data_IF_923458913257
#
_entry.id   IF_923458913257
#
_cell.length_a   1.000
_cell.length_b   1.000
_cell.length_c   1.000
_cell.angle_alpha   90.00
_cell.angle_beta   90.00
_cell.angle_gamma   90.00
#
_symmetry.space_group_name_H-M   'P 1'
#
loop_
_entity.id
_entity.type
_entity.pdbx_description
1 polymer ?
#
# COMPACT_ATOMS: atom_id res chain seq x y z
N UNK A 1 0.93 -17.73 -30.47
CA UNK A 1 2.12 -18.25 -30.73
C UNK A 1 2.33 -20.38 -30.64
N UNK A 2 2.64 -20.92 -32.05
CA UNK A 2 2.69 -22.55 -32.01
C UNK A 2 4.24 -22.53 -31.54
N UNK A 3 4.04 -23.93 -30.79
CA UNK A 3 5.79 -24.41 -30.39
C UNK A 3 5.27 -26.13 -31.09
N UNK A 4 6.34 -26.62 -31.18
CA UNK A 4 6.89 -28.23 -31.63
C UNK A 4 7.30 -28.28 -30.53
N UNK A 5 6.90 -29.30 -29.66
CA UNK A 5 7.20 -30.11 -28.71
C UNK A 5 7.70 -31.17 -29.27
N UNK A 6 8.78 -31.82 -30.17
CA UNK A 6 9.34 -32.74 -30.52
C UNK A 6 8.63 -32.86 -32.06
N UNK A 7 8.73 -34.58 -32.38
CA UNK A 7 8.40 -35.16 -33.54
C UNK A 7 6.70 -35.35 -32.95
N UNK A 8 6.16 -34.07 -34.42
CA UNK A 8 4.76 -34.15 -34.43
C UNK A 8 3.52 -33.68 -33.44
N UNK A 9 4.61 -33.24 -32.34
CA UNK A 9 3.30 -32.22 -31.33
C UNK A 9 3.34 -31.36 -31.33
N UNK A 10 2.38 -30.67 -31.86
CA UNK A 10 2.24 -28.95 -31.80
C UNK A 10 1.35 -28.40 -30.42
N UNK A 11 1.96 -27.98 -29.52
CA UNK A 11 1.41 -26.85 -28.72
C UNK A 11 1.00 -25.83 -29.11
N UNK A 12 -0.89 -25.62 -28.73
CA UNK A 12 -0.82 -24.19 -29.01
C UNK A 12 -1.72 -24.03 -27.39
N UNK A 13 -0.83 -22.72 -26.72
CA UNK A 13 -1.14 -21.90 -25.49
C UNK A 13 -2.75 -22.16 -25.57
N UNK A 14 -3.34 -22.47 -24.64
CA UNK A 14 -5.11 -21.63 -24.62
C UNK A 14 -4.86 -20.32 -24.73
N UNK A 15 -6.24 -20.16 -25.02
CA UNK A 15 -6.51 -18.33 -25.01
C UNK A 15 -7.11 -17.51 -23.96
N UNK A 16 -5.73 -16.82 -23.25
CA UNK A 16 -6.77 -16.38 -21.76
C UNK A 16 -7.10 -15.13 -22.39
N UNK A 17 -8.02 -14.84 -22.33
CA UNK A 17 -9.10 -13.43 -21.49
C UNK A 17 -9.37 -12.46 -20.67
N UNK A 18 -9.97 -11.44 -20.16
CA UNK A 18 -9.89 -10.74 -19.41
C UNK A 18 -11.48 -9.84 -19.68
N UNK A 19 -12.27 -10.60 -18.32
CA UNK A 19 -13.61 -9.58 -18.29
C UNK A 19 -13.16 -7.94 -17.57
N UNK A 20 -13.53 -7.07 -17.89
CA UNK A 20 -13.15 -5.97 -17.01
C UNK A 20 -15.02 -5.12 -16.99
N UNK A 21 -15.07 -4.56 -15.63
CA UNK A 21 -16.50 -3.31 -15.55
C UNK A 21 -15.98 -2.26 -15.62
N UNK A 22 -16.51 -1.51 -16.39
CA UNK A 22 -16.20 -0.12 -15.59
C UNK A 22 -17.71 0.54 -15.33
N UNK A 23 -17.18 1.94 -14.25
CA UNK A 23 -18.28 2.75 -14.31
C UNK A 23 -18.44 3.83 -15.54
N UNK A 24 -19.82 3.71 -16.04
CA UNK A 24 -20.40 4.12 -17.41
C UNK A 24 -20.54 5.82 -17.04
N UNK A 25 -20.74 6.44 -15.47
CA UNK A 25 -20.97 7.35 -15.46
C UNK A 25 -22.25 7.96 -15.48
N UNK A 26 -23.13 7.15 -15.34
CA UNK A 26 -24.83 7.69 -15.04
C UNK A 26 -25.10 6.63 -13.98
N UNK A 27 -26.08 7.18 -13.14
CA UNK A 27 -26.85 6.86 -12.66
C UNK A 27 -28.90 6.49 -13.56
N UNK A 28 -29.16 5.36 -12.88
CA UNK A 28 -30.82 5.15 -13.48
C UNK A 28 -31.60 6.53 -13.14
N UNK A 29 -31.43 6.94 -11.85
CA UNK A 29 -32.34 7.81 -11.76
C UNK A 29 -31.38 9.35 -11.73
N UNK A 30 -31.41 10.41 -12.78
CA UNK A 30 -30.94 11.42 -12.35
C UNK A 30 -30.93 12.70 -11.18
N UNK A 31 -30.11 11.84 -10.30
CA UNK A 31 -30.32 13.07 -8.79
C UNK A 31 -28.79 14.04 -9.28
N UNK A 32 -29.17 15.97 -9.63
CA UNK A 32 -28.27 16.60 -9.56
C UNK A 32 -27.24 16.58 -8.52
N UNK A 33 -27.74 16.75 -7.35
CA UNK A 33 -26.48 16.37 -6.16
C UNK A 33 -25.52 15.81 -6.46
N UNK A 34 -25.60 14.40 -7.22
CA UNK A 34 -25.12 13.47 -7.47
C UNK A 34 -23.80 13.24 -8.81
N UNK A 35 -24.43 14.49 -9.39
CA UNK A 35 -24.09 14.49 -10.72
C UNK A 35 -22.68 14.51 -10.79
N UNK A 36 -21.83 15.22 -9.75
CA UNK A 36 -20.30 15.19 -9.50
C UNK A 36 -19.69 13.93 -9.26
N UNK A 37 -20.02 13.18 -8.38
CA UNK A 37 -19.44 11.53 -8.37
C UNK A 37 -19.43 10.82 -9.80
N UNK A 38 -20.73 10.76 -10.51
CA UNK A 38 -21.13 9.97 -11.37
C UNK A 38 -19.98 10.52 -12.51
N UNK A 39 -19.60 11.47 -13.15
CA UNK A 39 -18.93 12.35 -13.65
C UNK A 39 -17.58 12.01 -13.62
N UNK A 40 -16.86 12.05 -11.99
CA UNK A 40 -15.86 11.86 -11.56
C UNK A 40 -15.30 10.66 -11.69
N UNK A 41 -16.35 9.23 -11.90
CA UNK A 41 -16.06 7.97 -11.48
C UNK A 41 -16.29 7.73 -12.92
N UNK A 42 -16.64 8.46 -14.10
CA UNK A 42 -16.55 7.72 -15.88
C UNK A 42 -15.37 6.89 -16.27
N UNK A 43 -15.40 5.73 -16.54
CA UNK A 43 -14.47 5.13 -16.88
C UNK A 43 -13.53 4.76 -16.05
N UNK A 44 -13.21 4.34 -15.17
CA UNK A 44 -12.93 3.69 -13.87
C UNK A 44 -13.48 2.45 -13.96
N UNK A 45 -12.26 1.13 -13.70
CA UNK A 45 -12.59 -0.17 -13.41
C UNK A 45 -12.88 -0.35 -12.04
N UNK A 46 -14.03 -1.33 -11.84
CA UNK A 46 -14.52 -1.36 -10.51
C UNK A 46 -13.84 -3.30 -10.04
N UNK A 47 -13.93 -3.80 -11.79
CA UNK A 47 -13.51 -5.30 -11.43
C UNK A 47 -13.09 -5.81 -12.85
N UNK A 48 -12.13 -6.64 -12.25
CA UNK A 48 -11.24 -7.36 -13.83
C UNK A 48 -11.25 -8.80 -13.41
N UNK A 49 -11.70 -9.71 -14.01
CA UNK A 49 -11.38 -11.22 -13.83
C UNK A 49 -10.64 -11.87 -15.42
N UNK A 50 -9.62 -12.84 -15.02
CA UNK A 50 -8.76 -13.08 -16.02
C UNK A 50 -9.09 -14.83 -15.99
N UNK A 51 -9.37 -15.25 -17.14
CA UNK A 51 -9.85 -16.54 -17.55
C UNK A 51 -9.14 -17.36 -18.68
N UNK A 52 -9.38 -18.51 -18.95
CA UNK A 52 -8.51 -19.38 -19.77
C UNK A 52 -9.79 -20.25 -20.81
N UNK A 53 -9.67 -19.93 -21.75
CA UNK A 53 -10.30 -20.69 -22.72
C UNK A 53 -10.23 -21.91 -23.46
N UNK A 54 -9.51 -23.18 -22.15
CA UNK A 54 -8.70 -24.22 -22.84
C UNK A 54 -9.77 -25.39 -22.95
N UNK A 55 -10.89 -25.09 -23.08
CA UNK A 55 -12.04 -26.11 -23.00
C UNK A 55 -12.27 -27.35 -22.08
N UNK A 56 -11.75 -26.80 -21.07
CA UNK A 56 -12.07 -27.46 -20.04
C UNK A 56 -13.38 -27.02 -18.74
N UNK A 57 -13.85 -28.09 -17.74
CA UNK A 57 -15.09 -27.73 -16.73
C UNK A 57 -15.16 -26.45 -16.00
N UNK A 58 -13.40 -26.10 -15.87
CA UNK A 58 -13.04 -25.21 -15.56
C UNK A 58 -12.95 -24.41 -16.27
N UNK A 59 -12.91 -23.84 -17.53
CA UNK A 59 -13.13 -22.78 -18.75
C UNK A 59 -13.89 -21.31 -18.09
N UNK A 60 -14.94 -21.57 -17.67
CA UNK A 60 -15.78 -20.73 -16.92
C UNK A 60 -15.38 -20.29 -15.65
N UNK A 61 -14.22 -20.30 -14.93
CA UNK A 61 -13.92 -19.82 -13.43
C UNK A 61 -12.67 -19.33 -13.66
N UNK A 62 -12.60 -18.18 -13.08
CA UNK A 62 -11.28 -17.25 -13.41
C UNK A 62 -10.54 -17.51 -12.16
N UNK A 63 -9.31 -17.32 -13.02
CA UNK A 63 -7.61 -17.47 -11.91
C UNK A 63 -8.00 -16.47 -11.32
N UNK A 64 -7.79 -15.05 -11.30
CA UNK A 64 -7.97 -14.02 -10.33
C UNK A 64 -9.09 -13.01 -11.04
N UNK A 65 -9.70 -12.68 -9.45
CA UNK A 65 -10.12 -11.83 -9.69
C UNK A 65 -9.56 -10.29 -9.11
N UNK A 66 -9.38 -9.35 -9.98
CA UNK A 66 -9.15 -7.71 -9.03
C UNK A 66 -10.73 -7.06 -9.26
N UNK A 67 -10.53 -6.44 -7.72
CA UNK A 67 -12.09 -5.25 -7.75
C UNK A 67 -10.99 -3.97 -6.63
N UNK A 68 -11.87 -3.00 -7.37
CA UNK A 68 -11.61 -1.21 -6.43
C UNK A 68 -12.64 -0.50 -6.45
N UNK A 69 -12.42 0.04 -5.40
CA UNK A 69 -13.71 0.74 -4.95
C UNK A 69 -12.89 2.30 -4.72
N UNK A 70 -14.00 3.42 -5.03
CA UNK A 70 -12.97 4.45 -5.09
C UNK A 70 -14.09 5.97 -3.98
N UNK A 71 -13.16 6.25 -3.57
CA UNK A 71 -13.44 7.87 -3.03
C UNK A 71 -13.95 8.80 -3.53
N UNK A 72 -15.02 9.44 -3.34
CA UNK A 72 -14.98 11.22 -4.20
C UNK A 72 -15.19 12.12 -3.45
N UNK A 73 -14.53 13.26 -3.72
CA UNK A 73 -14.19 14.68 -3.10
C UNK A 73 -14.76 15.89 -3.59
N UNK A 74 -15.70 16.38 -3.19
CA UNK A 74 -16.43 17.90 -4.08
C UNK A 74 -15.21 18.89 -3.74
N UNK A 75 -13.87 18.81 -4.53
CA UNK A 75 -12.64 19.84 -4.04
C UNK A 75 -13.67 21.26 -4.54
N UNK A 76 -14.46 21.52 -5.22
CA UNK A 76 -14.95 23.04 -5.82
C UNK A 76 -16.18 22.55 -6.23
N UNK A 77 -17.32 23.64 -4.97
CA UNK A 77 -18.93 23.40 -5.22
C UNK A 77 -18.86 24.18 -7.21
N UNK A 78 -19.86 24.07 -7.83
CA UNK A 78 -20.08 24.87 -9.30
C UNK A 78 -19.82 26.43 -8.69
N UNK A 79 -20.42 26.81 -8.07
CA UNK A 79 -20.60 28.25 -7.80
C UNK A 79 -21.35 28.97 -9.71
N UNK A 80 -20.61 30.36 -9.78
CA UNK A 80 -21.20 30.75 -11.18
C UNK A 80 -20.53 29.83 -12.31
N UNK A 81 -19.42 28.95 -11.69
CA UNK A 81 -18.72 28.10 -13.32
C UNK A 81 -19.95 27.27 -13.72
N UNK A 82 -19.56 26.49 -14.79
CA UNK A 82 -20.29 25.66 -15.46
C UNK A 82 -20.44 24.30 -15.03
N UNK A 83 -19.12 24.09 -14.37
CA UNK A 83 -19.06 22.96 -13.59
C UNK A 83 -18.12 23.20 -12.51
N UNK A 84 -18.62 21.71 -11.45
CA UNK A 84 -18.03 21.44 -9.98
C UNK A 84 -16.67 20.86 -10.42
N UNK A 85 -15.48 21.40 -9.36
CA UNK A 85 -14.49 20.48 -9.41
C UNK A 85 -14.70 18.96 -8.55
N UNK A 86 -14.43 18.28 -8.85
CA UNK A 86 -14.75 16.76 -8.33
C UNK A 86 -13.39 16.23 -8.23
N UNK A 87 -12.57 15.66 -7.32
CA UNK A 87 -11.86 14.37 -6.77
C UNK A 87 -11.86 13.19 -6.97
N UNK A 88 -11.31 11.95 -7.37
CA UNK A 88 -11.82 10.63 -7.06
C UNK A 88 -10.10 10.00 -6.93
N UNK A 89 -10.45 9.37 -5.69
CA UNK A 89 -9.31 8.43 -5.23
C UNK A 89 -9.53 7.49 -4.96
N UNK A 90 -8.40 6.24 -4.88
CA UNK A 90 -8.72 4.58 -4.79
C UNK A 90 -8.94 4.41 -3.42
N UNK A 91 -10.10 4.33 -2.49
CA UNK A 91 -10.48 3.87 -1.35
C UNK A 91 -9.71 2.26 -0.87
N UNK A 92 -9.89 1.67 -1.91
CA UNK A 92 -9.52 -0.15 -1.29
C UNK A 92 -9.51 -0.79 -2.87
N UNK A 93 -8.33 -1.47 -3.01
CA UNK A 93 -8.22 -2.97 -3.90
C UNK A 93 -9.18 -3.97 -3.21
N UNK A 94 -9.11 -5.38 -3.71
CA UNK A 94 -9.33 -6.26 -3.13
C UNK A 94 -8.66 -7.08 -4.66
N UNK A 95 -8.14 -8.75 -4.35
CA UNK A 95 -7.56 -9.15 -5.27
C UNK A 95 -7.83 -10.52 -4.58
N UNK A 96 -8.57 -11.69 -5.42
CA UNK A 96 -8.75 -12.72 -5.51
C UNK A 96 -8.16 -13.93 -6.17
N UNK A 97 -6.72 -14.60 -5.64
CA UNK A 97 -6.30 -15.87 -6.41
C UNK A 97 -7.04 -16.91 -6.33
N UNK A 98 -7.80 -17.51 -7.08
CA UNK A 98 -8.70 -18.21 -7.27
C UNK A 98 -8.09 -19.84 -7.85
N UNK A 99 -7.14 -19.46 -8.53
CA UNK A 99 -6.60 -21.04 -9.50
C UNK A 99 -7.59 -21.65 -9.86
N UNK A 100 -8.68 -21.20 -10.43
CA UNK A 100 -9.78 -22.01 -10.86
C UNK A 100 -10.00 -22.82 -9.72
N UNK A 101 -10.33 -22.90 -8.65
CA UNK A 101 -10.78 -23.50 -7.32
C UNK A 101 -11.62 -22.69 -6.44
N UNK A 102 -12.44 -22.21 -6.57
CA UNK A 102 -13.60 -20.96 -5.78
C UNK A 102 -13.46 -21.51 -4.24
N UNK A 103 -13.35 -22.59 -4.13
CA UNK A 103 -13.25 -23.21 -2.73
C UNK A 103 -12.31 -22.73 -1.76
N UNK A 104 -11.03 -22.28 -2.37
CA UNK A 104 -9.66 -22.18 -1.36
C UNK A 104 -8.84 -20.97 -1.69
N UNK A 105 -9.68 -19.72 -2.23
CA UNK A 105 -9.10 -18.28 -2.88
C UNK A 105 -8.39 -17.84 -1.31
N UNK A 106 -7.06 -17.54 -2.46
CA UNK A 106 -6.47 -16.17 -1.56
C UNK A 106 -6.79 -14.67 -1.83
N UNK A 107 -7.38 -14.25 -0.73
CA UNK A 107 -7.85 -12.90 -0.86
C UNK A 107 -6.55 -11.50 -0.03
N UNK A 108 -5.83 -10.96 -1.07
CA UNK A 108 -5.28 -9.77 -0.71
C UNK A 108 -5.88 -8.57 -0.46
N UNK A 109 -6.28 -7.63 0.44
CA UNK A 109 -7.14 -6.57 0.66
C UNK A 109 -6.23 -5.93 0.89
N UNK A 110 -6.28 -4.42 0.08
CA UNK A 110 -5.45 -3.39 0.19
C UNK A 110 -6.14 -2.10 0.39
N UNK A 111 -6.48 -1.21 1.28
CA UNK A 111 -7.45 -0.47 2.14
C UNK A 111 -6.27 0.73 2.52
N UNK A 112 -6.48 2.23 1.43
CA UNK A 112 -5.86 3.38 1.72
C UNK A 112 -6.62 4.29 2.96
N UNK A 113 -5.78 3.98 4.39
CA UNK A 113 -6.88 4.85 5.45
C UNK A 113 -6.31 6.32 5.61
N UNK A 114 -5.38 6.84 4.82
CA UNK A 114 -5.32 8.14 4.63
C UNK A 114 -4.56 9.08 3.30
N UNK A 115 -4.86 9.57 2.86
CA UNK A 115 -4.31 10.75 1.97
C UNK A 115 -3.72 12.00 2.59
N UNK A 116 -3.13 12.61 2.05
CA UNK A 116 -2.89 14.28 2.05
C UNK A 116 -3.92 15.21 1.17
N UNK A 117 -3.85 16.61 1.22
CA UNK A 117 -4.06 17.76 0.21
C UNK A 117 -4.27 17.63 -1.31
N UNK A 118 -2.93 16.46 -1.43
CA UNK A 118 -2.72 16.06 -2.34
C UNK A 118 -2.88 15.05 -3.38
N UNK A 119 -3.40 14.22 -2.51
CA UNK A 119 -3.84 12.55 -2.82
C UNK A 119 -2.82 11.68 -3.12
N UNK A 120 -1.52 12.23 -2.01
CA UNK A 120 -0.90 11.06 -1.60
C UNK A 120 -1.18 10.32 -0.61
N UNK A 121 -0.91 9.01 -0.54
CA UNK A 121 -1.17 8.02 0.15
C UNK A 121 -0.25 8.47 1.57
N UNK A 122 -0.42 8.95 2.87
CA UNK A 122 0.25 9.17 4.16
C UNK A 122 0.27 7.31 4.57
N UNK A 123 -1.08 7.00 4.95
CA UNK A 123 -1.14 5.60 5.47
C UNK A 123 -1.90 4.66 4.69
N UNK A 124 -1.53 3.16 4.55
CA UNK A 124 -2.32 2.45 3.82
C UNK A 124 -1.93 1.48 4.31
N UNK A 125 -3.14 0.27 4.40
CA UNK A 125 -3.01 -1.13 5.15
C UNK A 125 -2.74 -2.12 4.30
N UNK A 126 -2.22 -3.38 4.14
CA UNK A 126 -2.21 -4.64 2.98
C UNK A 126 -2.50 -5.46 3.97
N UNK A 127 -3.60 -6.66 4.35
CA UNK A 127 -4.07 -7.47 4.90
C UNK A 127 -4.32 -8.75 3.48
N UNK A 128 -3.26 -9.97 4.24
CA UNK A 128 -3.37 -11.02 3.70
C UNK A 128 -4.67 -12.12 4.47
N UNK A 129 -5.35 -12.35 3.57
CA UNK A 129 -6.76 -12.64 4.71
C UNK A 129 -6.48 -14.01 4.99
N UNK A 130 -6.97 -14.43 6.06
CA UNK A 130 -7.21 -15.92 6.54
C UNK A 130 -8.32 -16.63 5.33
N UNK A 131 -8.02 -17.91 5.44
CA UNK A 131 -9.19 -18.91 4.48
C UNK A 131 -10.52 -18.97 5.18
N UNK A 132 -11.24 -18.13 4.48
CA UNK A 132 -12.70 -18.19 5.19
C UNK A 132 -13.58 -18.03 4.00
N UNK A 133 -15.23 -18.29 3.91
CA UNK A 133 -15.84 -18.16 3.27
C UNK A 133 -15.97 -16.33 2.55
N UNK A 134 -16.96 -16.31 1.63
CA UNK A 134 -16.89 -14.64 0.95
C UNK A 134 -17.62 -13.87 1.76
N UNK A 135 -17.84 -12.27 2.28
CA UNK A 135 -18.30 -11.38 2.45
C UNK A 135 -18.26 -10.33 1.26
N UNK A 136 -19.31 -8.70 1.53
CA UNK A 136 -19.59 -7.79 0.08
C UNK A 136 -19.95 -6.88 1.33
N UNK A 137 -19.45 -5.88 0.64
CA UNK A 137 -19.22 -4.26 0.46
C UNK A 137 -20.64 -3.47 0.47
N UNK A 138 -20.44 -2.00 1.37
CA UNK A 138 -21.11 -1.04 1.00
C UNK A 138 -20.45 -0.02 1.37
N UNK A 139 -20.62 1.47 0.86
CA UNK A 139 -20.26 2.54 0.77
C UNK A 139 -20.40 4.17 1.98
N UNK A 140 -19.69 4.65 2.38
CA UNK A 140 -19.77 6.11 2.42
C UNK A 140 -18.44 7.24 2.85
N UNK A 141 -18.69 8.09 2.81
CA UNK A 141 -17.37 8.87 2.77
C UNK A 141 -17.58 10.67 3.00
N UNK A 142 -16.57 11.66 3.52
CA UNK A 142 -15.86 12.97 3.41
C UNK A 142 -15.05 13.20 4.34
N UNK A 143 -14.63 15.04 5.00
CA UNK A 143 -14.16 16.14 3.90
C UNK A 143 -13.74 17.22 4.87
N UNK A 144 -12.65 18.18 4.65
CA UNK A 144 -12.12 18.73 3.90
C UNK A 144 -10.64 19.61 4.65
N UNK A 145 -9.75 20.35 3.98
CA UNK A 145 -8.80 21.16 4.98
C UNK A 145 -8.26 22.21 3.79
N UNK A 146 -7.61 23.58 4.00
CA UNK A 146 -7.07 24.54 3.72
C UNK A 146 -6.06 25.04 3.24
N UNK A 147 -5.11 26.15 3.28
CA UNK A 147 -5.28 26.60 2.43
C UNK A 147 -3.51 27.79 2.15
N UNK A 148 -3.42 27.58 0.60
CA UNK A 148 -2.07 29.04 0.75
C UNK A 148 -0.79 28.65 0.73
N UNK A 149 -0.17 27.64 0.38
CA UNK A 149 1.05 27.33 -0.43
C UNK A 149 1.53 26.59 -1.20
N UNK A 150 0.96 26.43 -2.78
CA UNK A 150 1.04 25.22 -3.72
C UNK A 150 2.47 24.98 -3.87
N UNK A 151 3.13 23.82 -2.98
CA UNK A 151 4.14 22.93 -2.53
C UNK A 151 3.88 21.48 -2.34
N UNK A 152 3.72 20.58 -3.32
CA UNK A 152 3.42 18.89 -2.99
C UNK A 152 4.91 18.48 -1.89
N UNK A 153 4.72 17.87 -0.71
CA UNK A 153 5.70 17.69 0.10
C UNK A 153 6.13 16.65 -0.56
N UNK A 154 7.35 16.26 -0.35
CA UNK A 154 8.38 15.22 -0.57
C UNK A 154 8.28 14.36 0.90
N UNK A 155 8.61 12.70 0.81
CA UNK A 155 8.35 12.00 1.38
C UNK A 155 9.95 11.82 1.94
N UNK A 156 9.96 12.81 3.29
CA UNK A 156 11.15 12.75 4.35
C UNK A 156 11.18 11.28 5.07
N UNK A 157 10.48 10.70 5.38
CA UNK A 157 10.15 9.14 5.94
C UNK A 157 8.99 8.17 5.51
N UNK A 158 9.31 7.28 5.35
CA UNK A 158 8.44 6.01 4.73
C UNK A 158 8.64 5.04 5.96
N UNK A 159 7.61 4.13 6.46
CA UNK A 159 7.59 3.10 7.45
C UNK A 159 6.95 2.09 7.10
N UNK A 160 7.31 1.04 7.32
CA UNK A 160 6.95 -0.02 6.85
C UNK A 160 6.38 -0.80 8.14
N UNK A 161 5.20 -1.50 8.72
CA UNK A 161 4.53 -2.29 10.39
C UNK A 161 4.16 -3.58 9.55
N UNK A 162 4.91 -4.75 10.39
CA UNK A 162 3.95 -5.83 10.48
C UNK A 162 3.14 -5.73 11.53
N UNK A 163 1.98 -6.00 11.24
CA UNK A 163 0.90 -5.96 12.26
C UNK A 163 0.49 -7.77 12.85
N UNK A 164 0.26 -7.83 13.87
CA UNK A 164 0.74 -9.13 13.92
C UNK A 164 -0.47 -9.27 15.50
N UNK A 165 -1.36 -10.46 15.56
CA UNK A 165 -2.53 -10.89 16.11
C UNK A 165 -3.42 -10.30 15.77
N UNK A 166 -3.70 -9.05 14.94
CA UNK A 166 -5.17 -8.45 14.68
C UNK A 166 -6.04 -9.59 14.54
N UNK A 167 -7.02 -9.54 14.71
CA UNK A 167 -8.31 -10.42 14.34
C UNK A 167 -9.39 -9.60 14.05
N UNK A 168 -10.45 -9.79 12.87
CA UNK A 168 -11.27 -9.35 12.97
C UNK A 168 -12.54 -10.80 12.10
N UNK A 169 -13.64 -10.46 11.77
CA UNK A 169 -14.72 -11.77 10.78
C UNK A 169 -14.67 -10.95 9.52
N UNK A 170 -14.09 -12.12 8.68
CA UNK A 170 -13.84 -11.98 6.94
C UNK A 170 -12.95 -11.16 6.54
N UNK A 171 -13.42 -10.00 5.84
CA UNK A 171 -12.87 -9.01 5.39
C UNK A 171 -12.85 -7.53 6.05
N UNK A 172 -12.29 -7.25 6.86
CA UNK A 172 -11.75 -5.76 7.24
C UNK A 172 -12.80 -4.44 6.72
N UNK A 173 -13.77 -3.86 6.70
CA UNK A 173 -14.07 -3.36 6.16
C UNK A 173 -13.52 -1.74 5.99
N UNK A 174 -13.21 -0.80 5.08
CA UNK A 174 -12.71 0.21 4.89
C UNK A 174 -12.66 1.12 6.57
N UNK A 175 -13.75 1.46 6.58
CA UNK A 175 -14.57 2.33 7.84
C UNK A 175 -13.80 1.61 9.72
N UNK A 176 -14.18 0.83 9.36
CA UNK A 176 -13.49 0.05 10.61
C UNK A 176 -12.19 -0.45 10.59
N UNK A 177 -11.28 -0.32 9.59
CA UNK A 177 -9.97 0.59 9.22
C UNK A 177 -9.37 1.62 9.45
N UNK A 178 -10.27 2.79 8.87
CA UNK A 178 -9.85 4.01 9.32
C UNK A 178 -10.51 4.12 10.84
N UNK A 179 -11.37 3.99 11.62
CA UNK A 179 -11.58 4.13 12.75
C UNK A 179 -10.47 3.25 13.79
N UNK A 180 -9.70 2.40 13.30
CA UNK A 180 -9.24 1.31 14.24
C UNK A 180 -7.22 2.39 14.30
N UNK A 181 -7.13 2.62 15.59
CA UNK A 181 -6.06 3.31 15.93
C UNK A 181 -4.25 2.35 15.78
N UNK A 182 -3.74 2.18 14.52
CA UNK A 182 -2.69 1.66 14.37
C UNK A 182 -1.40 1.95 15.45
N UNK A 183 -1.76 3.08 15.48
CA UNK A 183 -0.68 4.18 15.92
C UNK A 183 -0.13 3.81 17.34
N UNK A 184 -1.24 3.85 18.02
CA UNK A 184 -0.91 3.81 19.84
C UNK A 184 -0.75 1.74 20.21
N UNK A 185 -1.06 0.88 18.72
CA UNK A 185 -0.54 -0.55 19.00
C UNK A 185 0.97 -0.57 19.21
N UNK A 186 1.13 -1.59 20.93
CA UNK A 186 2.46 -1.89 21.11
C UNK A 186 3.87 -2.27 20.37
N UNK A 187 4.76 -1.56 20.48
CA UNK A 187 6.10 -1.60 19.41
C UNK A 187 7.12 -2.83 20.02
N UNK A 188 6.40 -4.14 20.49
CA UNK A 188 6.97 -4.85 21.39
C UNK A 188 6.04 -6.06 21.35
N UNK A 189 6.10 -7.14 21.51
CA UNK A 189 5.63 -8.56 21.37
C UNK A 189 4.97 -8.41 22.75
N UNK A 190 3.34 -8.77 22.48
CA UNK A 190 2.34 -8.94 23.77
C UNK A 190 1.31 -10.17 23.49
N UNK A 191 1.14 -10.06 24.49
CA UNK A 191 -0.24 -11.73 23.85
C UNK A 191 -1.44 -10.83 23.44
N UNK A 192 -1.94 -9.54 23.34
CA UNK A 192 -2.93 -8.57 21.94
C UNK A 192 -2.40 -8.65 20.76
N UNK A 193 -2.74 -7.41 19.98
CA UNK A 193 -2.02 -7.39 18.85
C UNK A 193 -1.46 -5.87 19.00
N UNK A 194 0.00 -6.20 18.21
CA UNK A 194 0.96 -5.42 18.65
C UNK A 194 1.42 -5.18 17.10
N UNK A 195 3.00 -4.37 16.85
CA UNK A 195 3.22 -3.87 15.38
C UNK A 195 4.76 -4.00 15.59
N UNK A 196 5.24 -4.61 14.49
CA UNK A 196 6.94 -4.97 14.48
C UNK A 196 7.14 -3.83 13.40
N UNK A 197 8.27 -2.86 13.63
CA UNK A 197 8.76 -2.63 12.16
C UNK A 197 9.62 -3.26 11.20
N UNK A 198 9.46 -3.53 10.36
CA UNK A 198 10.29 -4.23 9.14
C UNK A 198 10.97 -3.68 8.38
N UNK A 199 10.55 -2.27 7.72
CA UNK A 199 11.80 -0.97 7.30
C UNK A 199 11.16 0.39 7.35
N UNK A 200 12.24 1.27 7.50
CA UNK A 200 11.95 2.22 7.78
C UNK A 200 13.12 3.12 6.97
N UNK A 201 12.64 4.03 5.72
CA UNK A 201 13.49 4.66 4.68
C UNK A 201 13.49 6.92 5.23
N UNK A 202 14.07 7.29 5.53
CA UNK A 202 14.78 8.73 5.51
C UNK A 202 14.76 9.31 4.39
N UNK A 203 14.95 10.54 4.08
CA UNK A 203 15.28 11.42 3.20
C UNK A 203 15.18 12.76 4.18
N UNK A 204 16.94 13.39 4.12
CA UNK A 204 17.09 15.15 4.19
C UNK A 204 17.67 15.42 3.77
N UNK A 205 16.98 17.07 3.96
CA UNK A 205 17.01 17.98 3.04
C UNK A 205 18.36 18.83 3.48
N UNK A 206 18.65 19.65 2.74
CA UNK A 206 19.33 20.61 3.06
C UNK A 206 18.10 21.87 2.82
N UNK A 207 18.74 23.14 3.07
CA UNK A 207 17.91 24.42 2.55
C UNK A 207 18.34 25.07 1.32
N UNK A 208 18.19 26.46 0.65
CA UNK A 208 18.76 26.59 -1.00
C UNK A 208 19.83 27.24 -0.46
N UNK A 209 20.33 27.52 0.98
CA UNK A 209 21.44 28.02 1.54
C UNK A 209 22.83 27.19 1.63
N UNK A 210 22.51 25.96 1.98
CA UNK A 210 23.08 24.77 2.21
C UNK A 210 23.70 24.83 4.02
N UNK A 211 22.59 25.79 4.42
CA UNK A 211 23.07 26.39 6.18
C UNK A 211 22.63 25.20 7.06
N UNK A 212 21.20 24.96 6.57
CA UNK A 212 20.39 24.22 7.61
C UNK A 212 20.12 22.58 7.01
N UNK A 213 20.01 21.71 7.81
CA UNK A 213 19.17 20.50 7.62
C UNK A 213 17.96 20.62 8.28
N UNK A 214 16.57 20.37 7.23
CA UNK A 214 16.08 20.53 7.53
C UNK A 214 14.52 19.53 6.74
N UNK A 215 14.04 18.84 7.84
CA UNK A 215 13.07 17.93 7.80
C UNK A 215 12.11 18.59 5.60
N UNK A 216 11.84 19.84 6.10
CA UNK A 216 10.68 20.59 4.94
C UNK A 216 11.90 21.41 4.34
N UNK A 217 11.41 21.64 2.76
CA UNK A 217 10.92 22.58 1.92
C UNK A 217 11.70 23.41 1.08
N UNK A 218 13.46 23.15 1.06
CA UNK A 218 13.76 23.87 -0.26
C UNK A 218 14.90 22.84 -0.75
N UNK A 219 14.35 22.06 -1.46
CA UNK A 219 15.08 20.44 -1.12
C UNK A 219 16.25 20.13 -2.31
N UNK A 220 17.72 20.07 -1.78
CA UNK A 220 18.52 19.27 -2.15
C UNK A 220 19.08 18.21 -1.66
N UNK A 221 18.84 16.85 -2.28
CA UNK A 221 18.69 15.80 -1.20
C UNK A 221 20.36 16.22 -0.61
N UNK A 222 20.52 15.91 0.37
CA UNK A 222 21.46 15.97 1.10
C UNK A 222 21.82 14.27 1.80
N UNK A 223 20.98 13.81 2.45
CA UNK A 223 21.40 11.85 2.93
C UNK A 223 20.01 11.20 2.77
N UNK A 224 20.32 9.71 2.43
CA UNK A 224 19.77 8.92 2.50
C UNK A 224 19.43 7.79 3.51
N UNK A 225 18.74 7.69 4.70
CA UNK A 225 18.87 6.22 5.75
C UNK A 225 17.90 5.38 5.38
N UNK A 226 18.15 4.10 5.03
CA UNK A 226 17.98 2.88 5.10
C UNK A 226 17.95 2.22 6.58
N UNK A 227 16.46 1.69 7.27
CA UNK A 227 16.55 0.42 8.75
C UNK A 227 17.62 -0.51 8.70
N UNK A 228 18.59 -0.54 8.74
CA UNK A 228 19.09 -2.30 8.32
C UNK A 228 19.15 -3.35 9.33
N UNK A 229 19.12 -2.95 10.70
CA UNK A 229 19.18 -3.65 11.98
C UNK A 229 18.09 -2.73 12.99
N UNK A 230 16.90 -3.80 12.60
CA UNK A 230 16.03 -3.42 14.54
C UNK A 230 16.40 -4.12 15.55
N UNK A 231 16.64 -3.03 16.62
CA UNK A 231 16.81 -3.50 17.70
C UNK A 231 16.67 -4.87 17.95
N UNK A 232 15.25 -5.76 18.01
CA UNK A 232 15.03 -7.43 17.98
C UNK A 232 15.87 -8.23 17.21
N UNK A 233 16.47 -7.46 16.20
CA UNK A 233 17.49 -8.43 15.50
C UNK A 233 18.71 -8.42 16.22
N UNK A 234 19.34 -7.53 16.49
CA UNK A 234 20.49 -7.33 17.30
C UNK A 234 20.64 -8.02 18.66
N UNK A 235 19.28 -7.75 19.24
CA UNK A 235 19.32 -8.63 20.34
C UNK A 235 19.15 -10.12 19.96
N UNK A 236 18.84 -10.79 19.08
CA UNK A 236 19.24 -11.44 18.25
C UNK A 236 20.45 -12.18 18.15
N UNK A 237 21.67 -11.58 17.47
CA UNK A 237 23.12 -11.50 16.92
C UNK A 237 23.55 -11.93 18.19
N UNK A 238 23.78 -10.96 19.38
CA UNK A 238 24.08 -11.06 20.33
C UNK A 238 23.68 -12.04 21.07
N UNK A 239 22.53 -12.56 21.21
CA UNK A 239 22.52 -13.94 21.58
C UNK A 239 22.99 -15.18 20.82
N UNK A 240 23.11 -14.90 19.91
CA UNK A 240 23.84 -16.05 18.86
C UNK A 240 25.00 -15.58 18.71
N UNK A 241 25.87 -14.81 19.27
CA UNK A 241 27.53 -14.36 19.53
C UNK A 241 27.82 -15.21 20.87
N UNK A 242 27.00 -14.92 21.65
CA UNK A 242 27.16 -15.58 22.89
C UNK A 242 26.99 -17.23 23.43
N UNK A 243 25.40 -17.51 22.43
CA UNK A 243 25.44 -19.06 22.64
C UNK A 243 26.60 -19.71 21.55
N UNK A 244 27.10 -19.54 20.46
CA UNK A 244 28.39 -20.01 19.69
C UNK A 244 29.80 -19.35 20.45
N UNK A 245 29.54 -18.85 21.76
CA UNK A 245 31.00 -18.53 22.04
C UNK A 245 31.91 -17.60 21.11
N UNK A 246 31.27 -16.71 19.79
CA UNK A 246 31.94 -16.04 19.16
C UNK A 246 32.57 -14.46 19.71
N UNK A 247 34.06 -14.57 19.35
CA UNK A 247 34.33 -13.23 19.84
C UNK A 247 34.02 -11.73 19.08
N UNK A 248 33.18 -11.41 19.63
CA UNK A 248 32.54 -10.20 18.69
C UNK A 248 31.29 -9.54 19.67
N UNK A 249 31.40 -7.67 18.99
CA UNK A 249 30.19 -7.50 19.41
C UNK A 249 29.21 -6.45 17.87
N UNK A 250 28.17 -6.27 18.13
CA UNK A 250 27.38 -5.57 17.24
C UNK A 250 28.03 -4.30 16.95
N UNK A 251 29.10 -3.59 17.91
CA UNK A 251 30.60 -2.74 16.85
C UNK A 251 30.75 -2.76 15.77
N UNK A 252 30.97 -4.00 15.66
CA UNK A 252 31.13 -4.27 13.85
C UNK A 252 30.54 -3.52 12.94
N UNK A 253 29.41 -3.68 13.16
CA UNK A 253 28.90 -2.79 12.22
C UNK A 253 29.40 -1.11 12.23
N UNK A 254 29.77 -0.75 12.57
CA UNK A 254 30.82 0.63 12.19
C UNK A 254 31.75 0.27 11.16
N UNK A 255 32.60 -0.68 11.29
CA UNK A 255 33.19 -1.02 10.15
C UNK A 255 32.70 -1.47 8.69
N UNK A 256 31.28 -1.56 8.65
CA UNK A 256 30.25 -2.44 7.55
C UNK A 256 29.66 -1.01 6.96
N UNK A 257 30.36 0.50 7.47
CA UNK A 257 29.82 1.71 7.19
C UNK A 257 28.54 2.05 7.37
N UNK A 258 27.62 1.16 8.65
CA UNK A 258 26.53 1.08 9.24
C UNK A 258 26.45 2.97 10.19
N UNK A 259 25.61 3.03 10.67
CA UNK A 259 25.54 4.40 11.32
C UNK A 259 24.28 4.19 12.46
N UNK A 260 24.64 4.61 13.99
CA UNK A 260 23.63 4.73 14.48
C UNK A 260 23.12 6.63 14.66
N UNK A 261 22.30 7.05 14.59
CA UNK A 261 21.25 7.89 14.85
C UNK A 261 21.42 8.16 16.20
N UNK A 262 21.14 9.74 16.46
CA UNK A 262 21.30 9.77 17.93
C UNK A 262 20.08 9.66 18.87
N UNK A 263 19.19 9.65 18.02
CA UNK A 263 17.45 9.73 18.58
C UNK A 263 16.76 8.44 17.99
N UNK A 264 17.55 7.48 17.74
CA UNK A 264 16.59 6.19 17.33
C UNK A 264 17.14 4.92 17.53
N UNK A 265 16.53 4.26 17.85
CA UNK A 265 17.28 2.63 18.02
C UNK A 265 16.92 2.00 16.44
N UNK A 266 17.91 0.75 16.53
CA UNK A 266 18.50 0.43 15.68
C UNK A 266 19.87 0.76 14.89
N UNK A 267 20.52 0.12 13.73
CA UNK A 267 21.59 0.78 12.90
C UNK A 267 21.01 0.69 11.29
N UNK A 268 21.70 2.27 10.49
CA UNK A 268 21.19 2.16 9.59
C UNK A 268 22.07 2.14 8.42
N UNK A 269 21.97 1.80 7.12
CA UNK A 269 22.89 2.29 6.08
C UNK A 269 22.56 3.54 5.53
N UNK A 270 23.66 4.51 4.81
CA UNK A 270 23.68 5.44 4.35
C UNK A 270 23.87 5.51 3.08
N UNK A 271 22.61 5.70 1.79
CA UNK A 271 23.33 4.96 0.61
C UNK A 271 23.67 6.41 -0.37
N UNK A 272 23.24 7.69 -0.06
CA UNK A 272 24.11 8.45 -0.55
C UNK A 272 24.79 9.59 0.54
N UNK A 273 26.09 9.61 0.22
CA UNK A 273 26.68 10.60 1.30
C UNK A 273 27.53 11.51 -0.03
N UNK A 274 27.36 12.79 0.28
CA UNK A 274 28.33 13.66 -0.28
C UNK A 274 29.65 13.23 0.15
N UNK A 275 30.54 12.31 -0.32
CA UNK A 275 31.81 12.23 0.25
C UNK A 275 32.58 13.43 0.68
N UNK A 276 32.79 13.40 1.85
CA UNK A 276 34.44 14.12 2.24
C UNK A 276 34.92 13.95 3.13
#
# INVERSE_FOLDING_TARGET
MRSSIGENEVYEPPVMYTESWFRVGLSHEIRETLFFEQSALKGVSLRSETYSQDGTDKAGLPFMISQLSYDVELVQPRGSNKHSVAQMNTREKLSIENERNMQDPRTTHGIILKTNSYDDVEESLQIVCPRTEQAAFDDYAREVTEQYNFRKPLAWKQQEHEILSLSFAGILSVDAAREYDFDGLPKRKCATTWKAICSENRAFYEDSFLLNRLAEAFLILDHTYALAFTPKILDKIELGLRSYKVSGSVDVLKTGKYVKLKDRDGWWCCDVSRCG
#
